data_IF_598185179189
#
_entry.id   IF_598185179189
#
_cell.length_a   1.000
_cell.length_b   1.000
_cell.length_c   1.000
_cell.angle_alpha   90.00
_cell.angle_beta   90.00
_cell.angle_gamma   90.00
#
_symmetry.space_group_name_H-M   'P 1'
#
loop_
_entity.id
_entity.type
_entity.pdbx_description
1 polymer ?
#
# COMPACT_ATOMS: atom_id res chain seq x y z
N UNK A 1 -39.28 42.88 53.96
CA UNK A 1 -38.07 41.64 53.65
C UNK A 1 -36.70 42.72 53.85
N UNK A 2 -36.27 41.71 54.07
CA UNK A 2 -34.60 42.47 54.97
C UNK A 2 -33.41 42.67 54.28
N UNK A 3 -32.85 43.19 55.60
CA UNK A 3 -30.96 43.38 55.44
C UNK A 3 -30.12 44.24 54.66
N UNK A 4 -29.79 45.03 54.91
CA UNK A 4 -28.59 45.41 55.76
C UNK A 4 -27.44 45.21 55.51
N UNK A 5 -26.12 46.39 54.94
CA UNK A 5 -25.41 46.69 55.60
C UNK A 5 -24.07 45.52 55.87
N UNK A 6 -22.57 45.79 55.71
CA UNK A 6 -21.90 46.06 56.42
C UNK A 6 -20.57 46.10 55.40
N UNK A 7 -19.81 47.30 55.30
CA UNK A 7 -18.38 47.46 55.14
C UNK A 7 -17.38 46.75 56.00
N UNK A 8 -16.47 45.93 55.39
CA UNK A 8 -14.68 45.90 55.75
C UNK A 8 -14.75 45.19 57.11
N UNK A 9 -13.69 44.59 56.98
CA UNK A 9 -12.17 45.03 57.98
C UNK A 9 -11.04 43.90 57.36
N UNK A 10 -9.59 44.84 57.05
CA UNK A 10 -8.41 43.87 57.19
C UNK A 10 -7.71 43.08 58.16
N UNK A 11 -7.06 42.16 57.50
CA UNK A 11 -5.57 42.35 57.86
C UNK A 11 -4.75 41.18 58.20
N UNK A 12 -3.79 40.87 57.50
CA UNK A 12 -2.22 40.34 58.37
C UNK A 12 -1.62 39.02 58.02
N UNK A 13 -0.30 39.26 58.40
CA UNK A 13 0.77 38.15 58.39
C UNK A 13 1.17 37.23 57.23
N UNK A 14 1.82 36.27 57.09
CA UNK A 14 3.82 36.68 57.18
C UNK A 14 4.18 35.24 57.91
N UNK A 15 5.22 34.68 57.62
CA UNK A 15 6.53 34.34 57.54
C UNK A 15 6.35 32.97 57.15
N UNK A 16 7.79 32.60 56.85
CA UNK A 16 8.39 30.85 56.70
C UNK A 16 9.27 30.60 55.87
N UNK A 17 10.52 31.26 56.16
CA UNK A 17 11.83 30.93 55.67
C UNK A 17 12.25 29.33 56.19
N UNK A 18 13.11 28.49 55.43
CA UNK A 18 14.05 27.91 55.94
C UNK A 18 15.07 27.31 55.23
N UNK A 19 16.32 28.39 54.78
CA UNK A 19 17.53 28.27 54.28
C UNK A 19 18.17 26.33 54.38
N UNK A 20 18.61 26.75 52.82
CA UNK A 20 19.84 26.27 52.51
C UNK A 20 21.19 25.76 53.48
N UNK A 21 21.60 24.23 53.07
CA UNK A 21 23.01 24.52 53.11
C UNK A 21 23.95 23.24 51.71
N UNK A 22 24.75 23.78 51.65
CA UNK A 22 26.01 23.46 50.60
C UNK A 22 26.95 22.33 51.27
N UNK A 23 27.15 20.89 50.34
CA UNK A 23 28.70 20.92 50.57
C UNK A 23 28.69 19.61 49.44
N UNK A 24 29.92 19.99 48.48
CA UNK A 24 30.69 19.64 47.50
C UNK A 24 31.36 18.08 48.29
N UNK A 25 32.05 17.07 47.94
CA UNK A 25 32.85 16.46 47.03
C UNK A 25 33.23 15.89 46.09
N UNK A 26 33.80 15.90 45.22
CA UNK A 26 34.94 15.19 44.64
C UNK A 26 34.45 14.26 43.82
N UNK A 27 34.83 14.06 42.29
CA UNK A 27 35.93 13.56 41.77
C UNK A 27 35.33 12.09 40.80
N UNK A 28 35.81 11.92 39.35
CA UNK A 28 36.15 10.88 38.67
C UNK A 28 34.71 10.17 38.05
N UNK A 29 35.27 10.45 36.67
CA UNK A 29 35.25 9.65 35.14
C UNK A 29 34.49 8.71 35.21
N UNK A 30 33.31 8.26 34.25
CA UNK A 30 33.46 7.13 33.49
C UNK A 30 32.54 7.75 32.27
N UNK A 31 33.10 8.18 31.22
CA UNK A 31 33.29 7.10 30.06
C UNK A 31 32.46 7.47 29.13
N UNK A 32 32.27 7.94 27.97
CA UNK A 32 31.55 7.49 26.44
C UNK A 32 30.42 7.36 26.19
N UNK A 33 29.31 8.48 25.81
CA UNK A 33 28.38 8.41 24.87
C UNK A 33 28.89 8.50 23.59
N UNK A 34 29.48 7.67 22.90
CA UNK A 34 29.07 7.58 21.48
C UNK A 34 28.26 7.34 20.97
N UNK A 35 27.54 8.88 20.34
CA UNK A 35 26.57 9.09 19.47
C UNK A 35 27.35 8.60 17.88
N UNK A 36 27.08 7.90 17.75
CA UNK A 36 26.43 7.64 16.16
C UNK A 36 25.50 7.81 15.44
N UNK A 37 25.25 9.02 15.63
CA UNK A 37 24.30 9.60 14.08
C UNK A 37 25.06 9.71 13.09
N UNK A 38 24.71 9.72 11.68
CA UNK A 38 25.70 10.71 10.25
C UNK A 38 26.45 9.88 10.08
N UNK A 39 25.96 8.86 9.22
CA UNK A 39 26.08 8.36 7.37
C UNK A 39 25.05 6.72 7.61
N UNK A 40 24.21 7.11 7.25
CA UNK A 40 23.37 5.99 6.42
C UNK A 40 22.57 6.67 5.59
N UNK A 41 22.81 7.43 4.46
CA UNK A 41 21.99 8.44 3.93
C UNK A 41 22.71 8.11 2.47
N UNK A 42 21.66 7.21 1.35
CA UNK A 42 22.12 6.41 0.12
C UNK A 42 22.89 4.82 0.40
N UNK A 43 21.92 3.83 0.10
CA UNK A 43 21.92 3.21 -0.77
C UNK A 43 21.03 2.01 -0.52
N UNK A 44 20.09 0.92 -0.72
CA UNK A 44 19.35 0.09 -0.90
C UNK A 44 18.35 -0.01 0.66
N UNK A 45 17.22 0.44 0.72
CA UNK A 45 16.53 0.37 1.58
C UNK A 45 16.06 -1.15 1.63
N UNK A 46 16.63 -1.68 2.64
CA UNK A 46 16.09 -3.59 2.75
C UNK A 46 14.60 -3.41 2.86
N UNK A 47 13.69 -4.26 2.02
CA UNK A 47 12.42 -3.97 2.32
C UNK A 47 11.84 -4.40 4.15
N UNK A 48 10.97 -3.45 4.45
CA UNK A 48 10.44 -3.15 5.95
C UNK A 48 9.43 -4.53 5.87
N UNK A 49 9.45 -5.61 6.41
CA UNK A 49 8.96 -6.32 6.85
C UNK A 49 7.75 -5.86 7.89
N UNK A 50 6.57 -5.61 7.64
CA UNK A 50 5.25 -5.79 8.61
C UNK A 50 4.42 -6.70 8.79
N UNK A 51 3.85 -7.47 9.95
CA UNK A 51 2.98 -7.64 10.39
C UNK A 51 1.81 -7.34 11.13
N UNK A 52 0.85 -7.91 11.03
CA UNK A 52 -0.78 -7.18 11.60
C UNK A 52 -1.77 -8.93 12.04
N UNK A 53 -2.27 -8.64 13.14
CA UNK A 53 -3.31 -9.58 13.74
C UNK A 53 -4.14 -8.69 14.38
N UNK A 54 -6.07 -9.20 14.19
CA UNK A 54 -6.73 -8.88 14.81
C UNK A 54 -7.45 -9.44 13.77
N UNK A 55 -9.19 -8.65 13.69
CA UNK A 55 -10.43 -9.07 13.34
C UNK A 55 -11.00 -8.17 12.45
N UNK A 56 -11.56 -8.88 11.15
CA UNK A 56 -12.46 -8.16 10.54
C UNK A 56 -14.03 -8.39 10.86
N UNK A 57 -14.95 -7.46 10.80
CA UNK A 57 -16.11 -7.05 11.49
C UNK A 57 -16.32 -7.32 13.09
N UNK A 58 -14.80 -7.67 13.94
CA UNK A 58 -14.63 -8.27 15.63
C UNK A 58 -14.62 -9.59 14.97
N UNK A 59 -15.08 -10.31 14.02
CA UNK A 59 -15.18 -11.59 14.44
C UNK A 59 -14.66 -12.78 13.45
N UNK A 60 -13.76 -12.10 12.30
CA UNK A 60 -13.09 -13.16 11.38
C UNK A 60 -11.80 -12.59 11.87
N UNK A 61 -11.03 -13.75 12.30
CA UNK A 61 -9.66 -13.88 12.74
C UNK A 61 -8.37 -13.51 11.55
N UNK A 62 -7.87 -12.78 11.34
CA UNK A 62 -6.80 -12.35 10.07
C UNK A 62 -5.57 -11.95 10.96
N UNK A 63 -4.83 -12.49 9.96
CA UNK A 63 -3.41 -12.11 9.83
C UNK A 63 -2.97 -11.50 8.50
N UNK A 64 -2.23 -10.29 8.58
CA UNK A 64 -1.35 -9.68 7.13
C UNK A 64 -0.39 -9.49 7.61
N UNK A 65 0.81 -10.00 6.20
CA UNK A 65 2.28 -9.36 6.31
C UNK A 65 2.28 -9.00 5.17
N UNK A 66 3.08 -8.00 4.81
CA UNK A 66 3.50 -7.19 3.83
C UNK A 66 4.80 -7.19 3.94
N UNK A 67 6.15 -6.89 2.94
CA UNK A 67 7.02 -5.52 2.78
C UNK A 67 6.12 -4.47 2.05
N UNK A 68 7.16 -3.33 2.05
CA UNK A 68 7.03 -1.82 1.19
C UNK A 68 8.02 -2.17 0.52
N UNK A 69 7.98 -1.28 -1.14
CA UNK A 69 9.11 -0.93 -1.58
C UNK A 69 8.64 0.29 -2.12
N UNK A 70 9.32 1.84 -1.60
CA UNK A 70 9.11 2.28 -1.92
C UNK A 70 6.95 3.10 -1.61
N UNK A 71 6.07 3.76 -2.80
CA UNK A 71 4.69 3.41 -2.32
C UNK A 71 3.89 1.90 -2.70
N UNK A 72 4.73 0.90 -3.03
CA UNK A 72 4.44 -0.67 -3.42
C UNK A 72 3.99 -1.46 -2.12
N UNK A 73 2.87 -1.93 -2.01
CA UNK A 73 2.57 -2.90 -0.84
C UNK A 73 2.54 -3.74 -1.57
N UNK A 74 3.51 -5.83 -0.98
CA UNK A 74 3.21 -6.92 -1.24
C UNK A 74 3.22 -7.74 -0.14
N UNK A 75 2.35 -8.77 -0.21
CA UNK A 75 2.60 -9.40 1.23
C UNK A 75 1.00 -10.57 1.21
N UNK A 76 0.14 -10.67 2.02
CA UNK A 76 -0.33 -11.48 1.89
C UNK A 76 -1.59 -11.76 3.37
N UNK A 77 -3.03 -11.89 3.04
CA UNK A 77 -3.80 -11.83 4.07
C UNK A 77 -4.18 -13.43 4.86
N UNK A 78 -3.96 -13.66 5.77
CA UNK A 78 -4.43 -14.93 5.62
C UNK A 78 -5.98 -15.46 7.24
N UNK A 79 -6.71 -15.62 6.43
CA UNK A 79 -7.60 -16.37 7.56
C UNK A 79 -8.13 -17.61 8.60
N UNK A 80 -7.68 -17.04 9.22
CA UNK A 80 -7.48 -17.84 10.26
C UNK A 80 -8.11 -19.02 10.86
N UNK A 81 -9.63 -18.89 10.72
CA UNK A 81 -10.92 -19.88 10.86
C UNK A 81 -10.79 -20.70 9.87
N UNK A 82 -10.50 -20.74 8.37
CA UNK A 82 -10.37 -21.51 7.35
C UNK A 82 -9.85 -22.80 7.74
N UNK A 83 -10.00 -23.75 7.76
CA UNK A 83 -9.24 -24.90 7.30
C UNK A 83 -7.94 -24.98 7.30
N UNK A 84 -7.90 -24.95 5.99
CA UNK A 84 -6.76 -25.07 5.23
C UNK A 84 -5.50 -23.25 5.59
N UNK A 85 -6.09 -22.78 5.73
CA UNK A 85 -5.36 -21.42 6.30
C UNK A 85 -4.44 -20.78 4.90
N UNK A 86 -5.39 -20.81 3.90
CA UNK A 86 -3.80 -20.40 2.75
C UNK A 86 -3.64 -19.15 2.86
N UNK A 87 -3.05 -18.16 2.72
CA UNK A 87 -2.46 -16.84 2.35
C UNK A 87 -2.79 -16.86 1.04
N UNK A 88 -3.70 -15.57 1.12
CA UNK A 88 -4.15 -14.79 -0.30
C UNK A 88 -3.23 -13.49 -0.58
N UNK A 89 -2.82 -13.31 -1.86
CA UNK A 89 -1.74 -12.84 -2.37
C UNK A 89 -2.79 -11.52 -1.95
N UNK A 90 -2.29 -10.26 -1.31
CA UNK A 90 -2.40 -8.69 -0.91
C UNK A 90 -1.25 -7.98 -1.69
N UNK A 91 -1.53 -7.17 -2.78
CA UNK A 91 -1.10 -6.19 -3.56
C UNK A 91 -1.75 -4.99 -3.23
N UNK A 92 -1.38 -3.51 -3.32
CA UNK A 92 -1.00 -2.32 -3.16
C UNK A 92 -0.33 -1.42 -2.80
N UNK A 93 -1.29 -0.07 -2.60
CA UNK A 93 -0.09 0.96 -2.59
C UNK A 93 -0.68 1.51 -1.28
N UNK A 94 0.44 2.74 -1.01
CA UNK A 94 0.14 3.68 -0.22
C UNK A 94 0.29 4.65 -1.03
N UNK A 95 -0.83 5.33 -0.92
CA UNK A 95 -0.98 7.18 -1.20
C UNK A 95 -0.71 7.77 -0.18
N UNK A 96 -0.55 9.08 -0.96
CA UNK A 96 -0.06 10.63 -0.06
C UNK A 96 -1.19 10.67 1.18
N UNK A 97 -0.85 11.18 2.30
CA UNK A 97 -1.71 11.09 3.62
C UNK A 97 -1.59 9.74 4.29
N UNK A 98 -0.91 8.45 3.96
CA UNK A 98 -0.81 7.00 4.93
C UNK A 98 -1.47 6.59 4.53
N UNK A 99 -2.40 6.52 3.04
CA UNK A 99 -3.20 5.67 3.31
C UNK A 99 -3.48 4.37 2.39
N UNK A 100 -3.47 3.50 2.66
CA UNK A 100 -3.40 2.30 2.08
C UNK A 100 -4.52 1.91 1.19
N UNK A 101 -4.25 1.40 0.17
CA UNK A 101 -5.21 0.36 -0.72
C UNK A 101 -4.49 -0.64 -1.04
N UNK A 102 -5.81 -1.63 -0.40
CA UNK A 102 -4.86 -3.26 -0.42
C UNK A 102 -5.89 -3.92 -1.83
N UNK A 103 -5.89 -4.65 -2.40
CA UNK A 103 -6.14 -5.31 -3.04
C UNK A 103 -5.85 -7.23 -2.78
N UNK A 104 -6.96 -8.10 -2.35
CA UNK A 104 -6.84 -9.53 -2.52
C UNK A 104 -6.55 -10.54 -3.86
N UNK A 105 -5.76 -10.91 -4.00
CA UNK A 105 -5.99 -11.61 -5.44
C UNK A 105 -6.10 -13.15 -5.15
N UNK A 106 -7.15 -13.74 -6.29
CA UNK A 106 -7.28 -15.11 -6.01
C UNK A 106 -5.93 -15.34 -7.27
N UNK A 107 -5.71 -16.85 -7.58
CA UNK A 107 -4.35 -17.46 -8.59
C UNK A 107 -5.28 -16.92 -10.15
N UNK A 108 -6.32 -16.87 -10.47
CA UNK A 108 -6.84 -16.04 -11.61
C UNK A 108 -6.97 -14.35 -12.12
N UNK A 109 -6.31 -14.26 -11.06
CA UNK A 109 -6.37 -12.69 -10.99
C UNK A 109 -7.91 -11.65 -10.74
N UNK A 110 -8.94 -12.67 -9.87
CA UNK A 110 -10.00 -11.70 -9.04
C UNK A 110 -9.21 -10.86 -7.80
N UNK A 111 -10.20 -9.94 -8.37
CA UNK A 111 -9.72 -9.45 -6.76
C UNK A 111 -11.01 -9.78 -5.90
N UNK A 112 -11.14 -10.67 -4.24
CA UNK A 112 -12.13 -10.91 -3.89
C UNK A 112 -12.45 -10.05 -2.76
N UNK A 113 -11.20 -8.89 -2.31
CA UNK A 113 -11.14 -8.28 -1.05
C UNK A 113 -10.60 -7.15 -1.29
N UNK A 114 -10.98 -5.67 -0.94
CA UNK A 114 -9.68 -4.48 -0.95
C UNK A 114 -9.58 -4.00 0.30
N UNK A 115 -9.24 -3.43 1.05
CA UNK A 115 -8.47 -2.95 2.29
C UNK A 115 -7.87 -1.72 1.65
N UNK A 116 -8.81 -0.73 2.80
CA UNK A 116 -8.81 0.71 2.53
C UNK A 116 -8.50 1.04 4.20
N UNK A 117 -7.12 1.72 4.36
CA UNK A 117 -7.20 1.84 6.06
C UNK A 117 -5.68 2.86 6.23
N UNK A 118 -5.56 2.92 7.39
CA UNK A 118 -4.30 3.97 8.11
C UNK A 118 -3.72 3.64 8.97
N UNK A 119 -2.26 3.70 9.36
CA UNK A 119 -1.93 3.49 10.20
C UNK A 119 -1.30 4.77 11.78
N UNK A 120 -2.10 4.39 12.39
CA UNK A 120 -2.22 5.67 13.29
C UNK A 120 -1.76 4.88 14.61
N UNK A 121 -1.20 5.47 15.84
CA UNK A 121 -0.59 4.72 16.91
C UNK A 121 -0.36 3.88 17.05
N UNK A 122 0.60 2.91 15.87
CA UNK A 122 0.74 1.54 16.01
C UNK A 122 -0.58 0.31 15.89
N UNK A 123 -1.62 1.18 15.26
CA UNK A 123 -2.75 0.54 14.60
C UNK A 123 -3.06 0.27 13.63
N UNK A 124 -3.51 -0.57 12.63
CA UNK A 124 -3.82 -0.61 11.06
C UNK A 124 -5.68 -0.88 11.31
N UNK A 125 -5.70 0.11 10.94
CA UNK A 125 -7.80 0.23 10.92
C UNK A 125 -8.14 0.75 9.43
N UNK A 126 -9.34 0.53 9.41
CA UNK A 126 -9.51 0.61 8.38
C UNK A 126 -11.12 -0.04 7.97
N UNK A 127 -11.29 -0.12 6.56
CA UNK A 127 -12.37 -1.01 6.22
C UNK A 127 -11.86 -2.04 5.37
N UNK A 128 -12.26 -3.43 5.12
CA UNK A 128 -12.70 -4.14 4.43
C UNK A 128 -13.60 -4.57 3.29
N UNK A 129 -13.82 -4.40 2.22
CA UNK A 129 -14.65 -4.27 0.83
C UNK A 129 -14.71 -5.52 0.03
N UNK A 130 -16.10 -6.35 0.28
CA UNK A 130 -16.30 -7.56 -0.84
C UNK A 130 -16.73 -6.82 -2.39
N UNK A 131 -15.63 -6.82 -3.17
CA UNK A 131 -15.94 -5.93 -4.69
C UNK A 131 -17.59 -6.48 -4.97
N UNK A 132 -18.20 -8.07 -5.15
CA UNK A 132 -19.30 -8.30 -5.53
C UNK A 132 -20.35 -8.11 -4.78
N UNK A 133 -20.49 -8.38 -3.81
CA UNK A 133 -21.81 -7.98 -2.75
C UNK A 133 -21.49 -6.76 -2.37
N UNK A 134 -20.14 -5.72 -2.44
CA UNK A 134 -20.27 -4.55 -1.68
C UNK A 134 -20.07 -4.40 -0.10
N UNK A 135 -19.73 -6.15 0.45
CA UNK A 135 -20.14 -5.80 2.06
C UNK A 135 -18.58 -5.20 2.31
N UNK A 136 -19.02 -4.34 3.45
CA UNK A 136 -17.72 -3.69 4.21
C UNK A 136 -17.81 -4.31 5.92
N UNK A 137 -16.74 -4.89 6.04
CA UNK A 137 -16.22 -5.02 7.33
C UNK A 137 -15.29 -4.33 8.00
N UNK A 138 -15.42 -3.71 8.86
CA UNK A 138 -14.41 -2.28 9.63
C UNK A 138 -13.39 -3.53 10.68
N UNK A 139 -12.39 -2.73 10.72
CA UNK A 139 -10.54 -3.11 11.49
C UNK A 139 -10.42 -2.67 12.46
N UNK A 140 -9.65 -3.18 13.29
CA UNK A 140 -8.59 -2.78 13.63
C UNK A 140 -7.73 -3.79 14.33
N UNK A 141 -6.54 -3.70 13.54
CA UNK A 141 -5.49 -4.92 13.63
C UNK A 141 -4.29 -3.99 14.58
N UNK A 142 -3.60 -4.90 15.37
CA UNK A 142 -2.63 -4.34 16.23
C UNK A 142 -1.66 -4.86 15.50
N UNK A 143 -0.14 -4.68 15.32
CA UNK A 143 1.66 -5.14 14.99
C UNK A 143 1.26 -6.48 16.02
N UNK A 144 2.06 -7.40 15.13
CA UNK A 144 2.48 -8.56 15.58
C UNK A 144 4.07 -9.06 15.50
N UNK A 145 4.60 -9.09 16.60
CA UNK A 145 5.88 -9.37 16.78
C UNK A 145 6.62 -10.72 15.83
N UNK A 146 6.00 -11.42 14.64
CA UNK A 146 5.90 -12.21 13.94
C UNK A 146 7.37 -12.08 13.01
N UNK A 147 8.20 -12.75 12.78
CA UNK A 147 9.40 -12.84 12.41
C UNK A 147 9.00 -13.34 10.61
N UNK A 148 8.33 -12.53 9.76
CA UNK A 148 8.46 -13.02 8.33
C UNK A 148 9.26 -12.22 7.56
N UNK A 149 10.10 -13.59 6.84
CA UNK A 149 11.02 -12.51 5.45
C UNK A 149 10.42 -12.55 4.32
N UNK A 150 10.01 -11.70 3.50
CA UNK A 150 9.72 -11.75 2.06
C UNK A 150 9.88 -11.88 1.13
N UNK A 151 9.45 -12.74 0.46
CA UNK A 151 10.44 -12.95 -0.90
C UNK A 151 10.82 -11.60 -1.39
N UNK A 152 12.15 -11.67 -1.93
CA UNK A 152 12.13 -10.62 -3.12
C UNK A 152 11.49 -10.86 -4.19
N UNK A 153 10.47 -9.30 -4.62
CA UNK A 153 9.39 -9.35 -5.82
C UNK A 153 10.45 -8.86 -6.79
N UNK A 154 10.96 -9.10 -7.11
CA UNK A 154 12.01 -8.62 -8.31
C UNK A 154 11.82 -10.00 -8.89
N UNK A 155 11.67 -9.33 -10.50
CA UNK A 155 11.18 -10.46 -11.82
C UNK A 155 12.85 -10.54 -12.71
N UNK A 156 12.84 -11.51 -12.88
CA UNK A 156 14.25 -11.65 -14.03
C UNK A 156 13.73 -11.35 -15.56
N UNK A 157 14.18 -10.64 -16.15
CA UNK A 157 13.60 -10.22 -17.71
C UNK A 157 13.27 -11.78 -18.18
N UNK A 158 13.42 -12.60 -18.72
CA UNK A 158 12.66 -13.90 -18.95
C UNK A 158 11.93 -14.36 -18.26
N UNK A 159 11.13 -14.01 -17.10
CA UNK A 159 10.28 -14.51 -16.18
C UNK A 159 9.24 -12.84 -16.22
N UNK A 160 9.23 -12.15 -17.59
CA UNK A 160 8.03 -10.75 -17.47
C UNK A 160 7.00 -11.57 -18.18
N UNK A 161 7.97 -12.51 -19.84
CA UNK A 161 6.42 -12.77 -20.15
C UNK A 161 5.02 -13.83 -19.40
N UNK A 162 3.96 -13.88 -20.55
CA UNK A 162 2.74 -14.39 -20.28
C UNK A 162 1.42 -13.29 -20.15
N UNK A 163 0.48 -13.80 -19.00
CA UNK A 163 -0.74 -12.86 -18.88
C UNK A 163 -0.97 -12.54 -17.47
N UNK A 164 -1.83 -10.76 -17.88
CA UNK A 164 -1.80 -10.60 -16.27
C UNK A 164 -3.14 -10.22 -16.15
N UNK A 165 -3.61 -10.25 -15.28
CA UNK A 165 -4.81 -9.77 -15.32
C UNK A 165 -5.71 -9.27 -14.10
N UNK A 166 -6.26 -7.99 -13.70
CA UNK A 166 -7.35 -7.81 -12.51
C UNK A 166 -8.86 -8.16 -13.24
N UNK A 167 -10.27 -8.69 -11.99
CA UNK A 167 -11.45 -8.42 -12.58
C UNK A 167 -11.94 -8.04 -11.00
N UNK A 168 -13.03 -6.73 -10.97
CA UNK A 168 -13.94 -6.82 -9.58
C UNK A 168 -15.26 -7.50 -9.72
N UNK A 169 -15.25 -9.11 -10.06
CA UNK A 169 -16.41 -10.16 -9.93
C UNK A 169 -16.36 -9.37 -11.37
N UNK A 170 -17.25 -10.55 -11.72
CA UNK A 170 -17.90 -10.64 -13.19
C UNK A 170 -18.42 -9.31 -14.02
N UNK A 171 -19.38 -8.68 -13.58
CA UNK A 171 -19.86 -6.99 -13.82
C UNK A 171 -18.97 -6.20 -13.58
N UNK A 172 -17.60 -6.32 -12.70
CA UNK A 172 -17.01 -4.69 -12.39
C UNK A 172 -16.26 -4.41 -13.67
N UNK A 173 -15.11 -3.65 -12.79
CA UNK A 173 -13.99 -3.18 -13.52
C UNK A 173 -12.98 -4.38 -13.78
N UNK A 174 -12.25 -4.21 -15.06
CA UNK A 174 -11.93 -5.49 -15.23
C UNK A 174 -10.59 -4.98 -16.55
N UNK A 175 -9.36 -5.61 -16.65
CA UNK A 175 -8.12 -5.22 -17.36
C UNK A 175 -7.03 -6.35 -17.50
N UNK A 176 -6.66 -6.78 -18.77
CA UNK A 176 -5.69 -7.26 -18.94
C UNK A 176 -4.71 -7.02 -19.78
N UNK A 177 -3.16 -7.69 -19.33
CA UNK A 177 -2.28 -7.08 -20.11
C UNK A 177 -1.28 -8.51 -20.62
N UNK A 178 -1.34 -8.74 -21.75
CA UNK A 178 -0.36 -9.42 -22.39
C UNK A 178 1.19 -9.07 -23.00
N UNK A 179 2.18 -10.48 -22.44
CA UNK A 179 3.60 -9.63 -22.96
C UNK A 179 4.20 -11.05 -23.65
N UNK A 180 4.33 -10.88 -24.88
CA UNK A 180 5.07 -12.09 -25.69
C UNK A 180 6.95 -11.74 -25.98
N UNK A 181 7.59 -12.89 -25.54
CA UNK A 181 8.91 -12.59 -26.57
C UNK A 181 8.60 -12.69 -27.74
N UNK A 182 9.85 -11.55 -28.29
CA UNK A 182 9.44 -11.62 -30.09
C UNK A 182 10.66 -11.49 -30.22
N UNK A 183 11.22 -11.38 -31.73
CA UNK A 183 12.59 -11.40 -31.94
C UNK A 183 13.49 -10.23 -31.99
N UNK A 184 14.77 -10.57 -31.59
CA UNK A 184 15.96 -9.34 -31.44
C UNK A 184 15.96 -8.94 -30.05
N UNK A 185 15.08 -9.02 -28.91
CA UNK A 185 15.02 -8.46 -27.82
C UNK A 185 14.13 -7.67 -27.71
N UNK A 186 12.97 -7.56 -28.68
CA UNK A 186 11.74 -7.23 -28.89
C UNK A 186 10.95 -7.61 -28.06
N UNK A 187 9.52 -7.31 -27.06
CA UNK A 187 8.12 -7.67 -26.84
C UNK A 187 7.19 -7.48 -27.28
N UNK A 188 6.04 -8.44 -28.06
CA UNK A 188 4.88 -7.79 -28.12
C UNK A 188 4.24 -7.70 -27.24
N UNK A 189 3.24 -6.48 -27.08
CA UNK A 189 2.27 -6.32 -25.70
C UNK A 189 0.90 -5.75 -26.25
N UNK A 190 0.10 -6.17 -25.03
CA UNK A 190 -1.48 -5.55 -25.44
C UNK A 190 -1.71 -5.52 -24.31
N UNK A 191 -2.48 -4.63 -24.09
CA UNK A 191 -3.13 -3.94 -23.06
C UNK A 191 -4.41 -3.65 -22.78
N UNK A 192 -5.48 -3.65 -22.22
CA UNK A 192 -6.77 -3.44 -22.37
C UNK A 192 -7.35 -3.53 -20.87
N UNK A 193 -8.00 -2.72 -20.39
CA UNK A 193 -9.19 -2.67 -19.55
C UNK A 193 -10.74 -1.86 -19.62
N UNK A 194 -11.63 -2.48 -18.92
CA UNK A 194 -13.10 -2.51 -19.37
C UNK A 194 -13.56 -1.91 -17.91
N UNK A 195 -14.34 -0.76 -18.01
CA UNK A 195 -15.12 -0.32 -16.57
C UNK A 195 -16.22 -1.77 -16.70
N UNK A 196 -17.14 -0.74 -15.43
CA UNK A 196 -18.06 -1.84 -15.09
C UNK A 196 -19.00 -2.31 -16.50
N UNK A 197 -19.28 -3.55 -16.99
CA UNK A 197 -20.39 -3.93 -17.46
C UNK A 197 -21.85 -3.35 -17.58
N UNK A 198 -21.68 -3.30 -16.12
CA UNK A 198 -23.33 -3.12 -15.85
C UNK A 198 -23.85 -1.66 -15.87
N UNK A 199 -22.79 -1.15 -15.87
CA UNK A 199 -23.38 0.32 -15.87
C UNK A 199 -23.04 1.11 -17.23
N UNK A 200 -22.59 0.24 -18.93
CA UNK A 200 -22.34 0.68 -19.81
C UNK A 200 -20.58 0.76 -19.88
N UNK A 201 -20.04 -0.53 -20.29
CA UNK A 201 -18.66 -0.03 -20.10
C UNK A 201 -17.85 0.62 -21.49
N UNK A 202 -17.01 1.75 -21.14
CA UNK A 202 -15.72 2.21 -21.24
C UNK A 202 -14.76 1.61 -21.78
N UNK A 203 -14.10 1.50 -22.31
CA UNK A 203 -12.85 0.13 -22.94
C UNK A 203 -11.60 2.00 -22.83
N UNK A 204 -10.36 1.05 -22.26
CA UNK A 204 -9.25 1.74 -22.21
C UNK A 204 -7.99 0.50 -22.88
N UNK A 205 -7.46 0.38 -24.54
CA UNK A 205 -7.05 -0.23 -24.96
C UNK A 205 -6.06 0.14 -26.31
N UNK A 206 -4.92 -0.24 -25.40
CA UNK A 206 -3.75 -0.39 -26.46
C UNK A 206 -3.56 -2.22 -27.18
N UNK A 207 -3.79 -1.06 -28.72
CA UNK A 207 -3.38 -2.53 -29.48
C UNK A 207 -2.09 -2.77 -29.58
N UNK A 208 -2.21 -4.60 -30.14
CA UNK A 208 -0.87 -5.51 -29.99
C UNK A 208 0.28 -4.11 -30.82
N UNK A 209 1.46 -4.27 -30.16
CA UNK A 209 2.55 -3.46 -30.60
C UNK A 209 3.51 -3.83 -29.34
N UNK A 210 4.81 -3.45 -30.13
CA UNK A 210 6.18 -4.00 -29.68
C UNK A 210 6.93 -2.63 -28.89
N UNK A 211 7.94 -3.44 -28.03
CA UNK A 211 8.50 -2.42 -26.89
C UNK A 211 9.66 -2.70 -26.82
N UNK A 212 10.60 -2.57 -26.29
CA UNK A 212 11.96 -3.14 -25.66
C UNK A 212 11.89 -3.27 -24.50
N UNK A 213 12.10 -4.31 -23.83
CA UNK A 213 12.45 -4.26 -22.32
C UNK A 213 13.69 -3.91 -21.51
N UNK A 214 13.30 -2.80 -20.74
CA UNK A 214 14.29 -2.53 -19.52
C UNK A 214 14.46 -2.92 -18.56
N UNK A 215 15.02 -4.27 -18.62
CA UNK A 215 15.43 -5.04 -17.77
C UNK A 215 13.95 -5.43 -17.16
N UNK A 216 13.00 -5.30 -16.00
CA UNK A 216 12.02 -5.79 -15.58
C UNK A 216 11.10 -4.71 -15.98
N UNK A 217 11.40 -3.35 -16.75
CA UNK A 217 9.79 -2.51 -17.26
C UNK A 217 10.35 -2.01 -18.34
N UNK A 218 9.19 -1.54 -18.74
CA UNK A 218 9.24 -0.62 -20.21
C UNK A 218 8.40 0.63 -20.22
N UNK A 219 9.14 1.99 -21.19
CA UNK A 219 7.83 2.76 -20.72
C UNK A 219 7.43 2.88 -22.52
N UNK A 220 6.10 3.37 -22.99
CA UNK A 220 5.92 3.30 -23.78
C UNK A 220 4.53 5.07 -24.25
N UNK A 221 5.03 5.71 -25.50
CA UNK A 221 4.23 6.72 -25.83
C UNK A 221 2.90 6.09 -26.41
N UNK A 222 1.55 6.50 -25.82
CA UNK A 222 0.43 5.93 -26.96
C UNK A 222 1.00 6.63 -28.16
N UNK A 223 0.10 6.21 -28.82
CA UNK A 223 -0.09 6.79 -30.79
C UNK A 223 -0.99 8.23 -30.52
N UNK A 224 -0.79 8.95 -31.43
CA UNK A 224 -1.74 10.37 -31.47
C UNK A 224 -2.21 10.87 -30.40
N UNK A 225 -1.59 10.55 -28.91
CA UNK A 225 -1.89 11.09 -28.01
C UNK A 225 -0.87 12.73 -27.91
N UNK A 226 -0.82 13.43 -26.63
CA UNK A 226 -0.13 14.82 -26.43
C UNK A 226 0.39 14.25 -25.66
N UNK A 227 1.41 13.64 -26.16
CA UNK A 227 2.21 12.86 -25.15
C UNK A 227 2.29 11.93 -23.98
N UNK A 228 1.43 11.13 -23.95
CA UNK A 228 0.55 10.42 -23.27
C UNK A 228 1.79 8.76 -22.90
N UNK A 229 2.75 9.01 -21.74
CA UNK A 229 3.28 7.75 -21.82
C UNK A 229 2.96 6.90 -20.44
N UNK A 230 3.12 5.58 -20.56
CA UNK A 230 2.95 4.87 -19.82
C UNK A 230 4.15 3.72 -19.24
N UNK A 231 4.20 3.91 -17.76
CA UNK A 231 5.23 3.08 -17.29
C UNK A 231 4.37 1.12 -17.08
N UNK A 232 5.19 0.18 -17.66
CA UNK A 232 4.93 -0.51 -17.10
C UNK A 232 5.93 -1.72 -16.46
N UNK A 233 5.75 -2.27 -15.20
CA UNK A 233 7.09 -2.36 -14.30
C UNK A 233 6.25 -4.08 -14.17
N UNK A 234 7.37 -4.87 -14.36
CA UNK A 234 6.65 -6.19 -14.20
C UNK A 234 7.91 -6.37 -12.52
N UNK A 235 6.85 -7.45 -11.78
CA UNK A 235 7.87 -7.86 -10.38
C UNK A 235 7.14 -9.32 -10.38
N UNK A 236 8.01 -10.09 -9.50
CA UNK A 236 7.25 -11.63 -9.50
C UNK A 236 6.04 -11.74 -9.28
N UNK A 237 5.11 -12.01 -10.27
CA UNK A 237 3.75 -12.59 -10.04
C UNK A 237 2.90 -11.25 -10.39
N UNK A 238 3.07 -10.58 -10.72
CA UNK A 238 2.15 -9.02 -11.35
C UNK A 238 3.19 -7.73 -11.91
N UNK A 239 2.36 -7.51 -12.25
CA UNK A 239 2.72 -6.00 -13.31
C UNK A 239 1.83 -4.83 -12.84
N UNK A 240 2.35 -3.55 -12.73
CA UNK A 240 2.15 -2.56 -12.19
C UNK A 240 2.20 -1.78 -13.23
N UNK A 241 1.00 -0.95 -14.01
CA UNK A 241 1.03 0.34 -15.18
C UNK A 241 0.44 1.49 -14.68
N UNK A 242 1.28 2.50 -14.79
CA UNK A 242 1.32 3.94 -14.30
C UNK A 242 1.49 4.44 -15.65
N UNK A 243 0.65 5.84 -15.61
CA UNK A 243 0.69 6.96 -16.34
C UNK A 243 2.36 7.31 -15.76
N UNK A 244 3.55 7.92 -16.89
CA UNK A 244 4.51 8.25 -16.77
C UNK A 244 4.51 9.81 -15.89
N UNK A 245 3.89 11.01 -16.78
CA UNK A 245 3.31 12.18 -16.51
C UNK A 245 2.43 12.78 -16.12
N UNK A 246 1.74 11.96 -14.86
CA UNK A 246 0.51 12.22 -14.65
C UNK A 246 -0.92 11.80 -14.96
N UNK A 247 -1.62 11.92 -15.61
CA UNK A 247 -3.07 11.57 -16.20
C UNK A 247 -3.05 11.77 -17.57
N UNK A 248 -3.93 10.78 -18.81
CA UNK A 248 -3.60 10.84 -19.75
C UNK A 248 -5.08 11.20 -20.33
N UNK A 249 -5.41 12.69 -19.98
CA UNK A 249 -7.01 12.94 -20.73
C UNK A 249 -7.33 12.92 -21.53
N UNK A 250 -8.84 12.54 -22.23
CA UNK A 250 -9.38 12.52 -23.37
C UNK A 250 -8.82 11.07 -24.21
N UNK A 251 -7.95 10.63 -23.82
CA UNK A 251 -7.22 9.41 -24.39
C UNK A 251 -8.06 8.40 -24.83
N UNK A 252 -8.64 8.03 -23.67
CA UNK A 252 -9.75 6.61 -23.62
C UNK A 252 -11.09 7.01 -23.13
N UNK A 253 -11.99 5.99 -23.33
CA UNK A 253 -13.53 6.40 -22.97
C UNK A 253 -13.41 6.44 -21.34
N UNK A 254 -15.06 6.88 -21.18
CA UNK A 254 -14.76 7.89 -19.73
C UNK A 254 -14.78 6.94 -18.44
N UNK A 255 -13.85 7.40 -17.72
CA UNK A 255 -13.28 6.67 -16.75
C UNK A 255 -12.65 5.49 -17.08
N UNK A 256 -12.46 5.22 -18.15
CA UNK A 256 -11.67 3.92 -18.69
C UNK A 256 -10.25 4.26 -18.75
N UNK A 257 -9.21 3.30 -17.93
CA UNK A 257 -7.98 3.83 -17.80
C UNK A 257 -6.98 2.22 -17.77
N UNK A 258 -5.71 2.71 -18.04
CA UNK A 258 -4.92 1.33 -17.95
C UNK A 258 -4.22 0.90 -17.08
N UNK A 259 -4.04 2.45 -16.09
CA UNK A 259 -3.32 1.82 -14.74
C UNK A 259 -3.83 1.12 -14.17
N UNK A 260 -3.23 0.71 -13.44
CA UNK A 260 -3.62 -0.68 -12.38
C UNK A 260 -2.38 -1.57 -11.67
N UNK A 261 -2.74 -2.69 -11.11
CA UNK A 261 -2.12 -3.85 -10.38
C UNK A 261 -2.65 -5.04 -11.48
N UNK A 262 -1.92 -5.67 -12.27
CA UNK A 262 -2.09 -6.91 -13.03
C UNK A 262 -1.52 -8.07 -12.43
N UNK A 263 -2.51 -8.92 -11.49
CA UNK A 263 -1.79 -10.35 -11.39
C UNK A 263 -1.33 -11.12 -12.32
N UNK A 264 -0.55 -11.70 -12.34
CA UNK A 264 0.13 -13.13 -13.16
C UNK A 264 -1.04 -13.85 -13.39
N UNK A 265 -1.65 -14.05 -14.42
CA UNK A 265 -2.80 -15.73 -14.17
C UNK A 265 -2.12 -16.29 -15.22
N UNK A 266 -2.45 -17.80 -14.54
CA UNK A 266 -1.92 -19.16 -15.31
C UNK A 266 -3.00 -19.43 -16.38
N UNK A 267 -2.24 -19.72 -17.32
CA UNK A 267 -3.33 -20.24 -18.40
C UNK A 267 -3.35 -21.47 -18.15
#
# INVERSE_FOLDING_TARGET
MPYFISMILIFFLACGQKSAKINTENQIFSSVSTSLSDKALQSDASPKNICWKGKLGGKIPVFIHYQQVGDLIVGEITYLKTKKRIPIRLIGELHNGGFYRLQEYDPKGNITGIIEAKVKKGVFSGVWIAPTTQKELSFNLVHSDSLIISPSIKVSEKNVFGTYAYAYGEEGYSGQLEIADADNGEADFYLISVTSLKMGPNIAEIEKDKVMLEGDFFNYIIPYSENCEIRVEFYKEFARVRYANGDCPGQFGHNATVEGIFARVKQ
#
